data_IF_847551671189
#
_entry.id   IF_847551671189
#
_cell.length_a   1.000
_cell.length_b   1.000
_cell.length_c   1.000
_cell.angle_alpha   90.00
_cell.angle_beta   90.00
_cell.angle_gamma   90.00
#
_symmetry.space_group_name_H-M   'P 1'
#
loop_
_entity.id
_entity.type
_entity.pdbx_description
1 polymer ?
#
# COMPACT_ATOMS: atom_id res chain seq x y z
N UNK A 1 1.54 -19.17 -22.88
CA UNK A 1 1.97 -18.94 -21.81
C UNK A 1 1.97 -17.98 -21.00
N UNK A 2 1.34 -17.90 -19.25
CA UNK A 2 1.01 -17.36 -18.30
C UNK A 2 1.85 -16.76 -17.77
N UNK A 3 1.90 -15.93 -17.82
CA UNK A 3 2.29 -14.34 -17.07
C UNK A 3 1.60 -13.82 -15.57
N UNK A 4 2.22 -14.21 -14.58
CA UNK A 4 1.52 -13.69 -13.53
C UNK A 4 1.12 -12.34 -13.70
N UNK A 5 0.12 -11.38 -13.43
CA UNK A 5 0.21 -10.09 -13.14
C UNK A 5 0.93 -9.58 -12.39
N UNK A 6 1.14 -10.31 -10.85
CA UNK A 6 2.34 -9.60 -10.24
C UNK A 6 3.72 -9.30 -10.50
N UNK A 7 3.94 -10.29 -11.71
CA UNK A 7 5.47 -10.07 -11.92
C UNK A 7 5.41 -9.34 -12.68
N UNK A 8 4.42 -8.11 -13.78
CA UNK A 8 4.42 -7.10 -14.53
C UNK A 8 4.48 -6.12 -13.47
N UNK A 9 3.66 -6.03 -12.32
CA UNK A 9 3.24 -5.28 -11.67
C UNK A 9 4.36 -4.29 -11.01
N UNK A 10 4.54 -2.66 -11.44
CA UNK A 10 5.40 -1.97 -10.66
C UNK A 10 5.18 -1.95 -9.31
N UNK A 11 6.39 -1.82 -7.94
CA UNK A 11 6.03 -1.55 -6.81
C UNK A 11 4.82 -0.95 -6.31
N UNK A 12 4.54 0.69 -6.93
CA UNK A 12 3.42 0.99 -6.79
C UNK A 12 1.97 0.46 -6.68
N UNK A 13 1.78 -0.33 -7.96
CA UNK A 13 0.91 -0.65 -8.34
C UNK A 13 0.56 -2.11 -7.39
N UNK A 14 1.90 -2.79 -7.28
CA UNK A 14 1.50 -3.64 -5.79
C UNK A 14 1.14 -3.30 -4.93
N UNK A 15 1.03 -2.68 -4.20
CA UNK A 15 1.13 -1.64 -3.03
C UNK A 15 -0.56 -1.04 -3.42
N UNK A 16 -0.91 -0.52 -4.47
CA UNK A 16 -2.18 0.22 -4.83
C UNK A 16 -3.12 -1.11 -4.31
N UNK A 17 -2.26 -2.37 -5.38
CA UNK A 17 -3.60 -3.80 -4.86
C UNK A 17 -3.87 -3.98 -3.27
N UNK A 18 -3.22 -3.97 -2.72
CA UNK A 18 -3.11 -4.34 -1.58
C UNK A 18 -3.92 -3.47 -0.50
N UNK A 19 -3.32 -1.73 -0.39
CA UNK A 19 -3.95 -1.43 0.06
C UNK A 19 -6.14 -1.03 -0.88
N UNK A 20 -6.48 -1.21 -1.83
CA UNK A 20 -7.57 -1.50 -2.38
C UNK A 20 -8.28 -2.82 -1.99
N UNK A 21 -7.63 -3.69 -1.88
CA UNK A 21 -7.82 -5.24 -1.05
C UNK A 21 -8.54 -4.48 0.71
N UNK A 22 -7.36 -3.83 1.27
CA UNK A 22 -8.03 -3.69 2.57
C UNK A 22 -9.21 -3.26 2.85
N UNK A 23 -8.85 -2.15 1.76
CA UNK A 23 -10.10 -0.77 1.58
C UNK A 23 -11.41 -1.67 1.51
N UNK A 24 -11.36 -2.91 0.80
CA UNK A 24 -13.14 -3.61 0.30
C UNK A 24 -12.69 -4.61 1.53
N UNK A 25 -12.17 -4.61 2.61
CA UNK A 25 -11.94 -5.52 3.59
C UNK A 25 -11.78 -7.26 3.24
N UNK A 26 -11.01 -7.18 1.99
CA UNK A 26 -10.64 -8.71 1.98
C UNK A 26 -9.18 -8.73 2.58
N UNK A 27 -8.55 -7.76 2.97
CA UNK A 27 -6.96 -8.20 4.13
C UNK A 27 -7.10 -7.47 5.11
N UNK A 28 -6.61 -7.96 6.28
CA UNK A 28 -6.16 -7.60 7.88
C UNK A 28 -5.46 -6.19 7.33
N UNK A 29 -5.58 -6.17 9.18
CA UNK A 29 -4.43 -4.63 9.27
C UNK A 29 -3.29 -5.45 9.15
N UNK A 30 -2.87 -6.81 9.68
CA UNK A 30 -1.76 -7.16 10.12
C UNK A 30 -1.26 -7.47 8.78
N UNK A 31 -1.99 -8.06 7.53
CA UNK A 31 -1.38 -8.51 6.59
C UNK A 31 -1.12 -7.27 5.46
N UNK A 32 -2.23 -6.22 4.94
CA UNK A 32 -1.70 -4.82 4.90
C UNK A 32 -0.17 -4.69 5.08
N UNK A 33 0.00 -4.65 6.17
CA UNK A 33 1.56 -4.58 7.02
C UNK A 33 2.65 -5.06 6.27
N UNK A 34 2.17 -6.93 6.30
CA UNK A 34 3.40 -7.60 6.40
C UNK A 34 3.41 -7.34 4.58
N UNK A 35 2.14 -7.33 3.93
CA UNK A 35 2.11 -7.26 2.54
C UNK A 35 3.53 -6.16 1.73
N UNK A 36 2.57 -5.00 2.51
CA UNK A 36 3.26 -3.61 1.90
C UNK A 36 4.89 -3.52 2.76
N UNK A 37 5.25 -4.33 3.50
CA UNK A 37 6.78 -4.21 4.29
C UNK A 37 7.77 -4.84 3.03
N UNK A 38 6.94 -6.47 2.62
CA UNK A 38 7.71 -7.10 1.53
C UNK A 38 7.49 -6.40 0.38
N UNK A 39 6.83 -5.57 -0.25
CA UNK A 39 7.39 -4.53 -1.16
C UNK A 39 8.05 -3.61 -1.20
N UNK A 40 8.07 -3.20 0.38
CA UNK A 40 8.75 -1.99 0.12
C UNK A 40 9.02 -0.77 -0.38
N UNK A 41 9.71 0.45 -0.42
CA UNK A 41 10.10 1.35 -0.56
C UNK A 41 11.10 1.95 -1.29
N UNK A 42 11.93 1.00 -1.55
CA UNK A 42 13.29 1.17 -2.77
C UNK A 42 12.77 1.88 -4.19
N UNK A 43 12.19 0.92 -4.69
CA UNK A 43 11.87 1.59 -6.19
C UNK A 43 10.75 2.91 -6.23
N UNK A 44 10.25 3.20 -5.05
CA UNK A 44 9.08 3.90 -5.10
C UNK A 44 9.66 5.26 -4.85
N UNK A 45 9.05 6.64 -5.80
CA UNK A 45 9.72 7.64 -5.83
C UNK A 45 9.75 8.41 -4.17
N UNK A 46 10.49 9.66 -4.35
CA UNK A 46 10.60 9.54 -2.20
C UNK A 46 9.26 10.36 -1.98
N UNK A 47 8.13 10.88 -2.53
CA UNK A 47 6.71 11.50 -2.43
C UNK A 47 6.01 10.05 -1.80
N UNK A 48 5.93 8.51 -2.86
CA UNK A 48 5.83 7.68 -2.59
C UNK A 48 5.83 6.90 -1.59
N UNK A 49 7.12 6.99 -1.30
CA UNK A 49 8.47 6.08 -0.08
C UNK A 49 7.77 6.56 1.18
N UNK A 50 7.65 8.18 1.02
CA UNK A 50 7.36 8.68 2.77
C UNK A 50 5.71 8.75 3.10
N UNK A 51 5.14 8.64 2.12
CA UNK A 51 3.59 8.20 2.17
C UNK A 51 3.24 6.82 2.74
N UNK A 52 3.85 6.07 2.32
CA UNK A 52 4.12 4.39 2.87
C UNK A 52 4.94 4.45 4.23
N UNK A 53 5.83 4.91 4.55
CA UNK A 53 6.67 4.57 5.53
C UNK A 53 5.32 5.28 6.41
N UNK A 54 5.01 6.41 6.51
CA UNK A 54 3.48 7.01 6.93
C UNK A 54 2.35 6.60 7.74
N UNK A 55 2.25 5.75 6.28
CA UNK A 55 1.17 4.78 6.35
C UNK A 55 1.29 3.78 7.30
N UNK A 56 2.96 3.03 7.34
CA UNK A 56 3.09 2.11 8.05
C UNK A 56 3.08 2.21 9.25
N UNK A 57 4.13 3.67 9.39
CA UNK A 57 4.10 4.00 11.12
C UNK A 57 3.14 4.41 12.28
N UNK A 58 1.91 4.86 11.42
CA UNK A 58 0.76 5.56 11.90
C UNK A 58 -0.52 4.57 11.56
N UNK A 59 -0.39 3.54 11.39
CA UNK A 59 -1.51 2.40 11.24
C UNK A 59 -1.80 2.13 12.62
N UNK A 60 -2.75 1.82 13.09
CA UNK A 60 -3.09 1.66 14.50
C UNK A 60 -4.81 1.06 14.74
N UNK A 61 -5.24 0.85 16.37
CA UNK A 61 -6.66 0.14 16.27
C UNK A 61 -7.64 1.07 15.27
N UNK A 62 -7.35 2.11 15.59
CA UNK A 62 -8.94 3.01 15.01
C UNK A 62 -8.68 3.02 13.63
N UNK A 63 -9.84 2.15 12.92
CA UNK A 63 -10.23 2.19 11.55
C UNK A 63 -10.67 3.26 10.94
N UNK A 64 -11.13 4.24 11.31
CA UNK A 64 -11.70 5.22 10.39
C UNK A 64 -10.22 6.42 10.81
N UNK A 65 -9.07 6.46 11.30
CA UNK A 65 -7.68 6.62 10.94
C UNK A 65 -7.03 6.19 9.98
N UNK A 66 -7.24 4.96 10.08
CA UNK A 66 -7.12 3.89 8.80
C UNK A 66 -6.91 3.96 7.64
N UNK A 67 -8.20 4.39 7.27
CA UNK A 67 -8.67 4.30 5.79
C UNK A 67 -8.85 5.89 5.24
N UNK A 68 -8.60 7.02 6.47
CA UNK A 68 -7.69 7.72 5.87
C UNK A 68 -6.20 8.04 5.74
N UNK A 69 -5.45 7.43 6.20
CA UNK A 69 -3.95 7.07 5.96
C UNK A 69 -4.03 6.75 4.25
N UNK A 70 -5.07 5.21 4.43
CA UNK A 70 -4.45 4.66 3.15
C UNK A 70 -5.04 5.10 1.74
N UNK A 71 -5.99 6.27 2.07
CA UNK A 71 -6.97 7.25 0.96
C UNK A 71 -5.62 8.16 0.83
N UNK A 72 -4.63 8.71 1.92
CA UNK A 72 -3.60 9.41 1.41
C UNK A 72 -2.71 9.28 0.92
N UNK A 73 -2.87 7.67 0.80
CA UNK A 73 -1.05 7.10 0.21
C UNK A 73 -1.77 6.47 -1.19
N UNK A 74 -2.94 6.57 -1.13
CA UNK A 74 -3.06 5.88 -2.23
C UNK A 74 -3.48 6.82 -3.57
N UNK A 75 -3.70 8.07 -3.05
CA UNK A 75 -2.95 9.45 -4.06
C UNK A 75 -2.02 9.45 -3.99
N UNK A 76 -1.05 9.75 -3.10
CA UNK A 76 0.43 9.59 -3.52
C UNK A 76 1.01 8.61 -4.25
N UNK A 77 0.71 7.90 -3.79
CA UNK A 77 1.21 6.62 -4.90
C UNK A 77 0.70 7.08 -6.56
N UNK A 78 -0.60 7.09 -6.66
CA UNK A 78 -1.48 7.68 -7.98
C UNK A 78 -0.57 9.09 -8.79
N UNK A 79 -0.50 10.13 -7.75
CA UNK A 79 0.56 11.13 -8.78
C UNK A 79 2.13 11.07 -8.90
N UNK A 80 2.97 9.77 -8.18
CA UNK A 80 4.06 9.69 -8.29
C UNK A 80 5.05 10.03 -7.50
#
# INVERSE_FOLDING_TARGET
MSTSPDTHLRPDDRIVSVLSQWLARHVSDDELRRRVQAVGTAELSPTQAEAVEELLADLGADRGQNEMLVRETLEALALG
#
